data_IF_772786757717
#
_entry.id   IF_772786757717
#
_cell.length_a   1.000
_cell.length_b   1.000
_cell.length_c   1.000
_cell.angle_alpha   90.00
_cell.angle_beta   90.00
_cell.angle_gamma   90.00
#
_symmetry.space_group_name_H-M   'P 1'
#
loop_
_entity.id
_entity.type
_entity.pdbx_description
1 polymer ?
#
# COMPACT_ATOMS: atom_id res chain seq x y z
N UNK A 1 17.54 3.67 -6.34
CA UNK A 1 16.83 2.34 -6.02
C UNK A 1 15.57 3.72 -4.99
N UNK A 2 14.83 3.32 -5.14
CA UNK A 2 13.52 3.61 -4.65
C UNK A 2 12.70 2.17 -3.55
N UNK A 3 12.43 2.67 -2.89
CA UNK A 3 11.51 1.65 -1.32
C UNK A 3 9.92 2.36 -1.71
N UNK A 4 9.14 1.71 -1.81
CA UNK A 4 7.92 2.47 -1.80
C UNK A 4 7.21 1.70 -0.98
N UNK A 5 6.02 2.90 -0.26
CA UNK A 5 4.71 2.39 0.60
C UNK A 5 3.70 2.83 -0.43
N UNK A 6 2.73 1.62 -0.66
CA UNK A 6 1.56 1.77 -1.57
C UNK A 6 0.15 1.48 -0.90
N UNK A 7 -0.80 2.26 -0.84
CA UNK A 7 -2.29 1.91 -0.70
C UNK A 7 -3.18 1.51 -1.66
N UNK A 8 -3.77 0.34 -1.62
CA UNK A 8 -4.60 0.22 -2.83
C UNK A 8 -5.88 0.62 -1.87
N UNK A 9 -7.05 0.24 -2.91
CA UNK A 9 -8.20 0.47 -2.71
C UNK A 9 -9.21 -0.51 -3.33
N UNK A 10 -10.02 -1.22 -2.89
CA UNK A 10 -10.83 -2.38 -2.83
C UNK A 10 -12.07 -1.80 -3.27
N UNK A 11 -12.14 -1.83 -4.94
CA UNK A 11 -13.61 -1.32 -5.99
C UNK A 11 -14.94 -2.32 -5.18
N UNK A 12 -14.37 -3.62 -4.92
CA UNK A 12 -15.21 -4.26 -4.87
C UNK A 12 -16.25 -4.57 -3.03
N UNK A 13 -15.12 -3.69 -2.05
CA UNK A 13 -15.45 -3.44 -0.58
C UNK A 13 -15.10 -1.91 -0.08
N UNK A 14 -14.04 -1.28 -0.51
CA UNK A 14 -13.94 0.17 -0.36
C UNK A 14 -12.94 0.32 0.84
N UNK A 15 -11.82 -0.88 0.87
CA UNK A 15 -11.46 -1.05 1.98
C UNK A 15 -9.77 -0.91 1.61
N UNK A 16 -9.09 -0.34 2.58
CA UNK A 16 -7.73 -0.18 1.92
C UNK A 16 -7.00 -1.11 2.10
N UNK A 17 -5.67 -1.23 1.50
CA UNK A 17 -4.60 -2.32 1.90
C UNK A 17 -3.26 -1.45 2.05
N UNK A 18 -2.15 -1.43 2.56
CA UNK A 18 -1.41 -0.91 2.62
C UNK A 18 -0.18 -2.24 3.19
N UNK A 19 0.66 -1.77 2.19
CA UNK A 19 2.05 -2.62 2.25
C UNK A 19 2.84 -1.50 1.04
N UNK A 20 4.35 -2.28 1.39
CA UNK A 20 5.37 -1.86 0.83
C UNK A 20 6.29 -2.54 -0.12
N UNK A 21 7.23 -2.35 -0.94
CA UNK A 21 7.67 -2.96 -1.99
C UNK A 21 8.80 -2.05 -2.60
N UNK A 22 10.00 -3.14 -3.31
CA UNK A 22 10.91 -2.34 -4.19
C UNK A 22 10.35 -2.11 -5.09
N UNK A 23 9.68 -2.34 -5.93
CA UNK A 23 8.83 -2.50 -7.37
C UNK A 23 7.45 -1.90 -7.55
N UNK A 24 7.00 -0.95 -7.31
CA UNK A 24 5.62 -0.92 -7.24
C UNK A 24 4.89 -1.32 -8.75
N UNK A 25 5.26 -1.52 -9.62
CA UNK A 25 4.79 -1.21 -10.65
C UNK A 25 4.31 -2.66 -10.64
N UNK A 26 5.06 -3.95 -10.89
CA UNK A 26 5.59 -5.47 -10.68
C UNK A 26 4.20 -5.90 -9.52
N UNK A 27 4.00 -4.85 -8.39
CA UNK A 27 2.97 -5.67 -7.22
C UNK A 27 2.47 -4.88 -7.36
N UNK A 28 1.72 -3.71 -8.04
CA UNK A 28 0.43 -3.46 -8.37
C UNK A 28 0.05 -4.72 -9.58
N UNK A 29 0.36 -4.54 -10.46
CA UNK A 29 -0.05 -5.73 -11.05
C UNK A 29 -0.59 -7.28 -10.80
N UNK A 30 0.53 -7.40 -9.94
CA UNK A 30 0.40 -9.01 -9.24
C UNK A 30 -1.00 -9.03 -8.25
N UNK A 31 -1.02 -7.81 -7.73
CA UNK A 31 -2.28 -7.89 -7.11
C UNK A 31 -4.01 -8.13 -8.12
N UNK A 32 -3.33 -7.07 -9.25
CA UNK A 32 -4.65 -7.35 -9.85
C UNK A 32 -4.88 -8.73 -11.09
N UNK A 33 -3.36 -9.27 -10.71
CA UNK A 33 -3.22 -10.78 -11.35
C UNK A 33 -4.53 -11.80 -10.39
N UNK A 34 -4.20 -11.45 -9.49
CA UNK A 34 -4.55 -12.46 -8.43
C UNK A 34 -3.36 -13.35 -7.80
N UNK A 35 -2.55 -12.84 -7.76
CA UNK A 35 -1.52 -13.67 -7.66
C UNK A 35 -1.39 -13.54 -5.88
N UNK A 36 -1.79 -12.29 -5.22
CA UNK A 36 -1.62 -12.14 -3.65
C UNK A 36 -2.42 -12.39 -2.87
N UNK A 37 -2.36 -13.59 -2.37
CA UNK A 37 -3.53 -14.22 -1.24
C UNK A 37 -4.31 -12.88 -0.85
N UNK A 38 -3.85 -12.14 -0.28
CA UNK A 38 -4.50 -11.07 0.74
C UNK A 38 -5.88 -10.41 0.18
N UNK A 39 -5.55 -10.15 -1.13
CA UNK A 39 -6.09 -9.09 -2.29
C UNK A 39 -7.07 -9.91 -3.70
N UNK A 40 -6.76 -11.16 -3.55
CA UNK A 40 -7.19 -12.17 -4.49
C UNK A 40 -9.07 -11.51 -4.38
N UNK A 41 -9.29 -11.65 -3.73
CA UNK A 41 -11.35 -11.97 -3.80
C UNK A 41 -11.42 -10.32 -3.49
N UNK A 42 -10.49 -9.44 -3.56
CA UNK A 42 -10.62 -8.16 -3.27
C UNK A 42 -10.63 -7.06 -4.50
N UNK A 43 -10.49 -7.64 -5.41
CA UNK A 43 -10.40 -7.31 -7.07
C UNK A 43 -11.31 -6.34 -7.56
N UNK A 44 -11.32 -5.54 -8.30
CA UNK A 44 -9.98 -4.93 -8.93
C UNK A 44 -9.40 -3.84 -7.75
N UNK A 45 -8.72 -3.80 -8.00
CA UNK A 45 -7.61 -2.85 -6.54
C UNK A 45 -7.08 -1.57 -7.71
N UNK A 46 -7.18 -0.25 -6.94
CA UNK A 46 -6.61 0.57 -7.44
C UNK A 46 -5.33 1.43 -6.52
N UNK A 47 -4.62 1.59 -7.03
CA UNK A 47 -3.69 2.30 -6.45
C UNK A 47 -3.86 3.86 -6.22
N UNK A 48 -3.83 4.34 -5.27
CA UNK A 48 -4.62 5.60 -4.47
C UNK A 48 -3.33 6.25 -4.01
N UNK A 49 -2.44 5.61 -3.72
CA UNK A 49 -1.31 6.80 -2.99
C UNK A 49 -0.21 5.88 -2.49
N UNK A 50 1.07 6.54 -2.97
CA UNK A 50 2.32 5.80 -2.14
C UNK A 50 3.30 7.06 -2.19
N UNK A 51 4.32 6.51 -1.52
CA UNK A 51 5.25 7.34 -1.02
C UNK A 51 6.81 6.29 -1.25
N UNK A 52 7.69 7.22 -1.78
CA UNK A 52 9.03 6.71 -2.53
C UNK A 52 10.15 7.30 -1.46
N UNK A 53 11.20 6.31 -0.93
CA UNK A 53 12.20 6.39 0.05
C UNK A 53 13.52 6.08 0.00
N UNK A 54 14.60 6.89 -0.49
CA UNK A 54 15.70 6.25 -0.57
C UNK A 54 16.40 5.24 1.07
N UNK A 55 16.37 5.72 1.68
CA UNK A 55 16.28 5.05 2.69
C UNK A 55 15.34 3.76 3.11
N UNK A 56 16.53 2.36 3.99
CA UNK A 56 15.69 1.72 4.31
C UNK A 56 15.28 1.48 5.52
N UNK A 57 15.77 1.87 6.25
CA UNK A 57 15.03 2.71 7.63
C UNK A 57 13.98 3.21 8.24
N UNK A 58 14.09 4.02 7.61
CA UNK A 58 12.87 5.39 6.83
C UNK A 58 12.06 4.45 6.67
N UNK A 59 11.93 3.71 5.63
CA UNK A 59 10.33 2.80 4.87
C UNK A 59 9.81 1.83 5.93
N UNK A 60 11.06 1.33 6.41
CA UNK A 60 10.37 0.23 7.35
C UNK A 60 9.84 0.97 8.80
N UNK A 61 9.95 2.09 9.15
CA UNK A 61 9.70 2.29 10.40
C UNK A 61 8.14 3.10 9.74
N UNK A 62 7.93 3.65 9.05
CA UNK A 62 6.87 4.45 8.18
C UNK A 62 5.97 3.35 7.73
N UNK A 63 6.31 2.35 7.29
CA UNK A 63 5.21 0.77 7.24
C UNK A 63 4.94 0.55 8.38
N UNK A 64 5.41 0.36 9.23
CA UNK A 64 5.16 0.14 10.97
C UNK A 64 4.03 1.05 11.30
N UNK A 65 4.53 2.79 10.81
CA UNK A 65 3.50 3.78 11.38
C UNK A 65 2.16 3.45 11.00
N UNK A 66 2.26 3.61 9.85
CA UNK A 66 1.16 3.50 9.02
C UNK A 66 -0.06 2.19 9.24
N UNK A 67 0.79 1.24 9.68
CA UNK A 67 -0.30 -0.01 10.60
C UNK A 67 -0.73 -0.21 11.73
N UNK A 68 -0.53 1.20 12.49
CA UNK A 68 -0.33 1.65 14.24
C UNK A 68 -2.09 2.23 13.84
N UNK A 69 -2.89 2.27 14.68
CA UNK A 69 -3.76 3.17 14.80
C UNK A 69 -3.59 4.65 14.82
N UNK A 70 -2.44 5.52 15.11
CA UNK A 70 -2.46 6.53 14.64
C UNK A 70 -1.93 7.13 13.57
N UNK A 71 -0.88 5.68 13.64
CA UNK A 71 -0.39 6.34 12.09
C UNK A 71 -1.42 6.00 11.01
N UNK A 72 -2.71 5.14 10.83
CA UNK A 72 -3.75 4.98 10.11
C UNK A 72 -4.46 6.43 9.58
N UNK A 73 -4.62 7.07 11.08
CA UNK A 73 -5.86 8.75 10.95
C UNK A 73 -4.93 9.38 10.23
N UNK A 74 -3.61 9.39 10.24
CA UNK A 74 -2.70 10.40 9.99
C UNK A 74 -2.81 9.43 8.17
N UNK A 75 -2.41 8.81 7.89
CA UNK A 75 -2.82 8.29 6.23
C UNK A 75 -3.66 8.71 5.97
N UNK A 76 -5.00 8.30 6.57
CA UNK A 76 -6.35 8.87 6.41
C UNK A 76 -6.92 10.51 5.87
N UNK A 77 -5.93 10.90 6.70
CA UNK A 77 -5.72 12.74 6.17
C UNK A 77 -4.99 13.00 5.12
N UNK A 78 -3.98 12.20 4.85
CA UNK A 78 -3.14 12.34 3.37
C UNK A 78 -4.29 12.04 2.52
N UNK A 79 -5.04 10.95 2.56
CA UNK A 79 -5.82 10.59 1.38
C UNK A 79 -7.05 11.34 1.14
N UNK A 80 -7.11 12.55 2.04
CA UNK A 80 -8.80 13.25 1.89
C UNK A 80 -8.23 14.65 0.63
#
# INVERSE_FOLDING_TARGET
>A
MFYYIYVLKSIKDGKLYIRKTKDLRKRVDYHNKGFVKATKNRRPLILIYYEAYTNKEKWDKQELFYKSGVGKDALKYKLQ
#
